data_IF_132357181825
#
_entry.id   IF_132357181825
#
_cell.length_a   1.000
_cell.length_b   1.000
_cell.length_c   1.000
_cell.angle_alpha   90.00
_cell.angle_beta   90.00
_cell.angle_gamma   90.00
#
_symmetry.space_group_name_H-M   'P 1'
#
loop_
_entity.id
_entity.type
_entity.pdbx_description
1 polymer ?
#
# COMPACT_ATOMS: atom_id res chain seq x y z
N UNK A 1 -36.75 -4.08 -20.31
CA UNK A 1 -38.06 -3.48 -20.59
C UNK A 1 -39.05 -3.23 -19.29
N UNK A 2 -39.54 -1.86 -19.06
CA UNK A 2 -39.89 -1.68 -17.96
C UNK A 2 -41.59 -2.66 -17.74
N UNK A 3 -41.92 -2.67 -16.63
CA UNK A 3 -43.35 -3.59 -16.46
C UNK A 3 -44.59 -2.53 -16.52
N UNK A 4 -44.95 -3.14 -17.09
CA UNK A 4 -46.23 -2.43 -17.84
C UNK A 4 -47.28 -1.54 -17.18
N UNK A 5 -47.29 -1.86 -15.94
CA UNK A 5 -47.84 -0.96 -14.52
C UNK A 5 -47.18 0.28 -14.27
N UNK A 6 -46.05 0.55 -15.08
CA UNK A 6 -45.20 1.69 -14.98
C UNK A 6 -45.36 3.14 -15.78
N UNK A 7 -46.76 2.88 -17.08
CA UNK A 7 -47.35 3.61 -17.78
C UNK A 7 -46.25 3.48 -18.51
N UNK A 8 -46.14 5.16 -19.43
CA UNK A 8 -45.40 5.36 -19.76
C UNK A 8 -44.20 6.66 -19.62
N UNK A 9 -42.85 5.85 -20.01
CA UNK A 9 -41.82 6.80 -19.30
C UNK A 9 -41.59 8.07 -20.51
N UNK A 10 -41.52 9.09 -20.31
CA UNK A 10 -41.61 9.90 -21.31
C UNK A 10 -39.99 11.06 -21.17
N UNK A 11 -39.49 10.30 -20.06
CA UNK A 11 -38.08 11.19 -19.66
C UNK A 11 -37.06 10.56 -19.03
N UNK A 12 -35.84 9.68 -19.61
CA UNK A 12 -34.96 9.07 -18.51
C UNK A 12 -33.32 9.65 -18.40
N UNK A 13 -33.09 9.73 -17.22
CA UNK A 13 -31.92 10.02 -17.04
C UNK A 13 -30.85 9.13 -16.07
N UNK A 14 -29.65 9.26 -16.42
CA UNK A 14 -28.94 7.92 -15.53
C UNK A 14 -28.02 8.58 -14.77
N UNK A 15 -28.14 7.99 -13.85
CA UNK A 15 -26.71 8.45 -12.67
C UNK A 15 -25.71 7.51 -12.42
N UNK A 16 -24.50 7.71 -13.26
CA UNK A 16 -23.71 6.58 -12.78
C UNK A 16 -23.15 6.25 -12.00
N UNK A 17 -22.89 7.31 -11.26
CA UNK A 17 -21.99 7.84 -9.78
C UNK A 17 -22.82 7.40 -8.72
N UNK A 18 -24.22 7.34 -8.56
CA UNK A 18 -24.72 6.38 -7.83
C UNK A 18 -25.48 5.47 -7.61
N UNK A 19 -25.13 5.19 -9.33
CA UNK A 19 -26.14 3.62 -9.69
C UNK A 19 -27.58 3.86 -9.54
N UNK A 20 -28.52 5.14 -10.20
CA UNK A 20 -29.81 5.51 -9.98
C UNK A 20 -30.40 5.83 -11.39
N UNK A 21 -31.03 5.45 -12.07
CA UNK A 21 -32.23 5.59 -12.97
C UNK A 21 -33.19 6.85 -12.49
N UNK A 22 -33.62 8.20 -13.25
CA UNK A 22 -34.50 9.05 -12.62
C UNK A 22 -35.51 8.77 -13.86
N UNK A 23 -36.61 8.49 -13.74
CA UNK A 23 -37.84 8.80 -15.06
C UNK A 23 -38.90 9.28 -14.81
N UNK A 24 -39.46 10.35 -15.93
CA UNK A 24 -40.49 10.73 -15.35
C UNK A 24 -41.52 10.00 -16.11
N UNK A 25 -42.68 9.33 -15.11
CA UNK A 25 -43.40 7.91 -15.60
C UNK A 25 -44.52 9.14 -15.52
N UNK A 26 -45.39 8.80 -17.40
CA UNK A 26 -46.59 9.89 -17.28
C UNK A 26 -48.04 8.61 -17.08
N UNK A 27 -48.67 8.85 -16.16
CA UNK A 27 -49.75 8.13 -15.34
C UNK A 27 -51.24 8.70 -16.60
N UNK A 28 -51.89 7.89 -16.93
CA UNK A 28 -53.31 8.09 -17.85
C UNK A 28 -54.05 9.11 -16.77
N UNK A 29 -54.64 10.26 -16.97
CA UNK A 29 -55.34 11.02 -16.37
C UNK A 29 -54.75 11.44 -14.78
N UNK A 30 -53.76 11.65 -15.01
CA UNK A 30 -53.04 12.25 -13.34
C UNK A 30 -51.94 12.89 -13.85
N UNK A 31 -51.06 13.76 -12.77
CA UNK A 31 -49.59 14.14 -13.71
C UNK A 31 -49.14 13.13 -13.35
N UNK A 32 -48.20 13.35 -14.17
CA UNK A 32 -46.62 12.93 -14.14
C UNK A 32 -45.68 13.07 -13.07
N UNK A 33 -44.88 11.64 -12.97
CA UNK A 33 -44.67 11.68 -11.24
C UNK A 33 -42.77 11.09 -11.72
N UNK A 34 -42.22 11.11 -10.56
CA UNK A 34 -41.10 10.95 -11.37
C UNK A 34 -40.82 9.92 -10.18
N UNK A 35 -40.12 8.83 -10.58
CA UNK A 35 -39.45 7.33 -10.03
C UNK A 35 -37.86 7.52 -10.00
N UNK A 36 -37.54 6.74 -9.16
CA UNK A 36 -36.12 6.73 -8.54
C UNK A 36 -36.19 4.82 -8.80
N UNK A 37 -35.17 4.22 -9.73
CA UNK A 37 -35.25 3.25 -10.08
C UNK A 37 -33.48 2.61 -10.04
N UNK A 38 -33.37 1.20 -8.78
CA UNK A 38 -32.00 1.07 -8.93
C UNK A 38 -31.50 0.52 -9.77
N UNK A 39 -30.23 0.63 -10.14
CA UNK A 39 -29.72 0.05 -11.84
C UNK A 39 -29.52 -1.41 -11.52
N UNK A 40 -28.84 -2.09 -10.03
CA UNK A 40 -28.45 -3.41 -9.74
C UNK A 40 -29.43 -3.99 -10.15
N UNK A 41 -30.76 -3.81 -9.30
CA UNK A 41 -31.95 -5.14 -9.36
C UNK A 41 -33.48 -4.33 -10.31
N UNK A 42 -32.74 -3.14 -10.54
CA UNK A 42 -34.17 -2.42 -11.37
C UNK A 42 -35.48 -2.67 -10.70
N UNK A 43 -35.41 -2.23 -9.35
CA UNK A 43 -36.72 -2.00 -8.41
C UNK A 43 -37.16 -0.56 -8.21
N UNK A 44 -38.19 -0.12 -8.16
CA UNK A 44 -38.08 1.52 -7.84
C UNK A 44 -38.14 1.27 -6.38
N UNK A 45 -37.15 2.29 -5.66
CA UNK A 45 -36.66 2.76 -4.41
C UNK A 45 -37.42 4.23 -4.02
N UNK A 46 -37.93 4.87 -4.70
CA UNK A 46 -38.65 5.76 -4.56
C UNK A 46 -39.22 6.21 -5.22
N UNK A 47 -40.88 6.64 -4.82
CA UNK A 47 -42.10 7.06 -5.87
C UNK A 47 -42.06 8.75 -5.85
N UNK A 48 -43.16 9.24 -6.20
CA UNK A 48 -43.33 10.64 -6.64
C UNK A 48 -43.46 11.13 -5.39
N UNK A 49 -44.48 10.20 -4.46
CA UNK A 49 -44.96 10.90 -2.97
C UNK A 49 -44.02 10.94 -2.44
N UNK A 50 -43.22 9.70 -2.42
CA UNK A 50 -41.84 9.74 -1.80
C UNK A 50 -40.84 10.90 -1.74
N UNK A 51 -40.47 10.84 -2.81
CA UNK A 51 -39.47 12.23 -3.60
C UNK A 51 -40.11 13.03 -3.03
N UNK A 52 -41.25 13.44 -3.24
CA UNK A 52 -42.05 15.01 -2.48
C UNK A 52 -41.39 15.12 -0.87
N UNK A 53 -41.97 14.19 -0.56
CA UNK A 53 -41.71 14.41 1.22
C UNK A 53 -40.32 14.49 1.77
N UNK A 54 -39.75 14.16 1.03
CA UNK A 54 -37.88 13.96 1.40
C UNK A 54 -37.70 16.08 0.94
N UNK A 55 -37.82 16.58 -0.24
CA UNK A 55 -38.21 17.64 -0.43
C UNK A 55 -38.67 18.70 0.58
N UNK A 56 -39.64 18.49 1.45
CA UNK A 56 -40.49 19.05 1.73
C UNK A 56 -39.11 19.37 3.46
N UNK A 57 -38.42 18.04 3.48
CA UNK A 57 -38.19 17.63 5.10
C UNK A 57 -36.75 19.02 4.80
N UNK A 58 -36.25 18.86 3.40
CA UNK A 58 -34.80 19.61 3.45
C UNK A 58 -34.89 21.08 2.94
N UNK A 59 -36.04 21.60 2.25
CA UNK A 59 -36.36 23.47 1.81
C UNK A 59 -37.43 23.25 2.75
N UNK A 60 -37.26 24.82 3.37
CA UNK A 60 -37.56 25.36 4.25
C UNK A 60 -39.10 26.50 3.65
N UNK A 61 -39.34 26.16 2.46
CA UNK A 61 -39.98 27.05 1.49
C UNK A 61 -42.07 26.40 1.33
N UNK A 62 -42.24 27.64 2.24
CA UNK A 62 -43.90 26.83 1.96
C UNK A 62 -44.57 27.27 0.62
N UNK A 63 -44.04 26.92 -0.42
CA UNK A 63 -44.87 26.36 -1.66
C UNK A 63 -45.26 24.94 -1.96
N UNK A 64 -45.29 24.01 -0.92
CA UNK A 64 -45.61 22.73 -1.04
C UNK A 64 -46.67 22.71 -2.28
N UNK A 65 -47.81 22.89 -1.58
CA UNK A 65 -49.46 23.13 -2.40
C UNK A 65 -49.43 23.12 -4.09
N UNK A 66 -48.35 24.05 -4.72
CA UNK A 66 -48.31 24.06 -5.95
C UNK A 66 -47.48 23.00 -6.94
N UNK A 67 -46.64 22.65 -6.17
CA UNK A 67 -45.58 20.98 -6.51
C UNK A 67 -46.65 19.96 -6.95
N UNK A 68 -47.82 19.63 -6.05
CA UNK A 68 -48.71 18.70 -6.38
C UNK A 68 -49.20 18.92 -7.12
N UNK A 69 -49.71 20.00 -8.08
CA UNK A 69 -50.27 19.98 -9.53
C UNK A 69 -49.57 20.18 -10.60
N UNK A 70 -48.19 20.14 -10.03
CA UNK A 70 -47.35 20.66 -11.88
C UNK A 70 -47.00 19.34 -12.21
N UNK A 71 -47.32 19.44 -13.69
CA UNK A 71 -47.02 18.51 -14.64
C UNK A 71 -45.67 18.26 -15.32
N UNK A 72 -44.71 17.60 -14.98
CA UNK A 72 -42.88 17.55 -15.31
C UNK A 72 -43.18 17.28 -16.49
N UNK A 73 -42.58 18.18 -17.43
CA UNK A 73 -42.63 18.05 -18.99
C UNK A 73 -40.72 17.63 -19.24
N UNK A 74 -39.74 18.29 -18.59
CA UNK A 74 -38.64 17.75 -19.37
C UNK A 74 -37.82 17.77 -17.45
N UNK A 75 -36.83 16.88 -17.37
CA UNK A 75 -35.71 16.74 -16.68
C UNK A 75 -34.18 16.61 -17.10
N UNK A 76 -33.51 16.84 -16.17
CA UNK A 76 -31.80 17.02 -16.85
C UNK A 76 -31.21 16.73 -15.77
N UNK A 77 -30.20 16.14 -15.49
CA UNK A 77 -29.56 15.79 -14.51
C UNK A 77 -27.86 16.54 -14.59
N UNK A 78 -27.39 17.50 -14.00
CA UNK A 78 -26.25 17.70 -14.28
C UNK A 78 -25.32 18.08 -12.88
N UNK A 79 -24.25 17.95 -12.80
CA UNK A 79 -23.53 17.54 -11.65
C UNK A 79 -24.14 17.38 -10.19
N UNK A 80 -25.10 16.25 -10.27
CA UNK A 80 -25.38 15.49 -8.78
C UNK A 80 -27.06 16.64 -8.53
N UNK A 81 -27.32 17.63 -9.48
CA UNK A 81 -28.50 18.20 -9.79
C UNK A 81 -29.69 18.00 -10.52
N UNK A 82 -30.71 17.69 -9.76
CA UNK A 82 -31.59 17.37 -10.44
C UNK A 82 -32.70 18.41 -11.22
N UNK A 83 -32.47 18.93 -12.41
CA UNK A 83 -33.66 20.17 -12.93
C UNK A 83 -34.68 19.49 -13.67
N UNK A 84 -35.73 19.72 -12.94
CA UNK A 84 -36.78 19.73 -13.49
C UNK A 84 -37.58 21.13 -14.04
N UNK A 85 -38.20 20.99 -15.28
CA UNK A 85 -39.16 21.69 -15.65
C UNK A 85 -40.69 21.09 -15.69
N UNK A 86 -41.56 22.15 -15.00
CA UNK A 86 -42.65 21.77 -14.70
C UNK A 86 -43.99 22.88 -15.10
N UNK A 87 -45.32 22.62 -15.78
CA UNK A 87 -46.13 23.06 -16.00
C UNK A 87 -47.03 23.03 -15.29
N UNK A 88 -47.60 24.30 -14.55
CA UNK A 88 -48.64 24.13 -13.62
C UNK A 88 -49.81 24.24 -14.43
N UNK A 89 -51.25 24.58 -14.19
CA UNK A 89 -52.63 24.39 -14.64
C UNK A 89 -53.11 26.11 -15.14
N UNK A 90 -51.74 26.63 -14.45
CA UNK A 90 -52.08 28.34 -13.99
C UNK A 90 -50.98 29.54 -15.26
N UNK A 91 -50.84 28.26 -16.51
CA UNK A 91 -49.85 28.92 -17.38
C UNK A 91 -48.43 29.60 -16.78
N UNK A 92 -47.86 28.78 -16.41
CA UNK A 92 -46.42 29.08 -15.33
C UNK A 92 -46.03 27.81 -15.41
N UNK A 93 -44.51 28.11 -16.22
CA UNK A 93 -43.11 26.98 -15.76
C UNK A 93 -42.67 27.76 -14.99
N UNK A 94 -42.42 26.39 -14.49
CA UNK A 94 -41.01 26.38 -13.09
C UNK A 94 -40.04 25.68 -13.41
N UNK A 95 -38.69 26.19 -13.10
CA UNK A 95 -37.65 25.45 -13.47
C UNK A 95 -37.46 25.18 -11.71
N UNK A 96 -37.50 23.64 -11.22
CA UNK A 96 -37.30 23.61 -9.97
C UNK A 96 -35.45 22.48 -10.13
N UNK A 97 -35.01 22.98 -9.39
CA UNK A 97 -33.32 22.79 -9.04
C UNK A 97 -34.05 21.67 -7.99
N UNK A 98 -33.13 20.68 -7.77
CA UNK A 98 -32.69 19.63 -6.70
C UNK A 98 -31.53 19.38 -6.55
N UNK A 99 -31.28 19.09 -5.07
CA UNK A 99 -29.77 18.37 -4.99
C UNK A 99 -30.44 16.93 -4.61
N UNK A 100 -29.87 16.27 -5.73
CA UNK A 100 -30.27 14.72 -5.34
C UNK A 100 -29.59 14.18 -4.13
N UNK A 101 -30.35 14.18 -3.36
CA UNK A 101 -30.22 13.77 -2.00
C UNK A 101 -29.16 14.98 -0.79
N UNK A 102 -28.98 15.86 -1.30
CA UNK A 102 -28.65 17.06 -0.19
C UNK A 102 -27.37 16.71 0.48
N UNK A 103 -26.62 15.72 -0.03
CA UNK A 103 -24.94 15.53 0.45
C UNK A 103 -24.33 16.61 -0.54
N UNK A 104 -23.37 17.10 -0.52
CA UNK A 104 -22.26 17.80 -1.22
C UNK A 104 -21.23 17.12 -0.69
N UNK A 105 -20.20 17.09 -1.52
CA UNK A 105 -18.57 16.21 -1.47
C UNK A 105 -18.15 16.38 -0.51
N UNK A 106 -17.79 15.26 0.18
CA UNK A 106 -17.55 15.15 1.72
C UNK A 106 -18.39 14.41 2.01
N UNK A 107 -19.38 14.43 2.32
CA UNK A 107 -20.35 13.26 2.62
C UNK A 107 -21.49 12.25 2.07
N UNK A 108 -21.43 11.35 2.40
CA UNK A 108 -22.05 10.30 1.75
C UNK A 108 -23.34 10.06 2.18
N UNK A 109 -24.21 9.54 1.31
CA UNK A 109 -25.95 8.99 1.25
C UNK A 109 -25.75 7.75 1.95
N UNK A 110 -26.73 7.58 3.08
CA UNK A 110 -26.48 6.28 3.68
C UNK A 110 -28.20 6.46 4.80
N UNK A 111 -28.87 5.08 4.70
CA UNK A 111 -30.25 5.05 5.16
C UNK A 111 -31.02 6.65 5.32
N UNK A 112 -30.80 7.41 4.03
CA UNK A 112 -32.07 8.24 3.64
C UNK A 112 -31.30 9.62 4.31
N UNK A 113 -29.83 9.68 5.30
CA UNK A 113 -29.23 10.95 5.54
C UNK A 113 -28.21 10.65 5.12
N UNK A 114 -27.64 12.59 4.73
CA UNK A 114 -26.25 12.86 4.42
C UNK A 114 -25.64 12.67 5.59
N UNK A 115 -24.49 11.81 6.26
CA UNK A 115 -23.73 11.51 6.79
C UNK A 115 -22.01 11.69 6.27
N UNK A 116 -21.21 12.61 6.89
CA UNK A 116 -19.95 12.74 7.17
C UNK A 116 -19.20 12.03 6.91
N UNK A 117 -17.99 12.07 5.59
CA UNK A 117 -17.21 10.95 5.89
C UNK A 117 -16.34 11.14 7.18
N UNK A 118 -16.23 10.04 7.45
CA UNK A 118 -15.10 9.87 8.72
C UNK A 118 -13.63 10.18 7.63
N UNK A 119 -12.30 9.80 9.15
CA UNK A 119 -11.59 10.06 8.32
C UNK A 119 -11.14 8.31 7.78
N UNK A 120 -10.38 8.36 7.00
CA UNK A 120 -9.41 7.72 6.15
C UNK A 120 -10.77 7.09 4.91
N UNK A 121 -11.80 7.66 5.27
CA UNK A 121 -13.04 7.95 3.72
C UNK A 121 -13.34 9.44 3.35
N UNK A 122 -13.63 9.42 2.10
CA UNK A 122 -14.00 10.29 0.94
C UNK A 122 -15.26 10.03 0.09
N UNK A 123 -15.58 11.42 -0.37
CA UNK A 123 -16.40 11.60 -1.44
C UNK A 123 -16.40 12.61 -2.10
N UNK A 124 -15.82 12.02 -3.49
CA UNK A 124 -15.72 13.27 -4.51
C UNK A 124 -16.86 13.63 -5.61
N UNK A 125 -18.28 12.67 -5.19
CA UNK A 125 -19.76 13.43 -5.87
C UNK A 125 -20.59 13.70 -4.88
N UNK A 126 -21.42 14.56 -5.40
CA UNK A 126 -22.51 15.00 -4.73
C UNK A 126 -23.71 13.78 -4.66
N UNK A 127 -24.17 13.67 -3.69
CA UNK A 127 -25.14 12.23 -3.66
C UNK A 127 -24.08 10.89 -3.55
N UNK A 128 -23.33 11.20 -3.30
CA UNK A 128 -22.49 9.87 -3.59
C UNK A 128 -22.30 9.28 -2.05
N UNK A 129 -21.85 8.40 -1.66
CA UNK A 129 -20.95 7.42 -0.57
C UNK A 129 -19.99 8.27 -0.18
N UNK A 130 -19.45 7.56 1.12
CA UNK A 130 -18.28 7.57 1.40
C UNK A 130 -17.42 6.43 1.24
N UNK A 131 -16.31 6.55 0.35
CA UNK A 131 -15.55 5.55 -0.54
C UNK A 131 -14.24 5.02 0.75
N UNK A 132 -13.58 4.12 1.08
CA UNK A 132 -12.51 3.75 1.82
C UNK A 132 -11.44 4.53 0.87
N UNK A 133 -10.44 5.15 1.74
CA UNK A 133 -8.92 5.63 0.82
C UNK A 133 -8.48 4.11 0.81
N UNK A 134 -7.44 3.43 -0.24
CA UNK A 134 -7.20 2.66 -0.93
C UNK A 134 -5.40 2.57 -0.57
N UNK A 135 -4.88 1.37 -0.12
CA UNK A 135 -3.66 1.21 0.08
C UNK A 135 -2.74 2.35 -0.45
N UNK A 136 -1.77 2.85 0.36
CA UNK A 136 -1.09 3.73 -0.53
C UNK A 136 -1.15 5.97 -0.32
N UNK A 137 -2.95 5.50 0.32
CA UNK A 137 -3.28 6.71 0.39
C UNK A 137 -4.37 6.92 2.16
N UNK A 138 -4.09 8.19 2.39
CA UNK A 138 -4.66 8.16 3.63
C UNK A 138 -5.54 9.66 3.41
N UNK A 139 -6.34 9.61 4.99
CA UNK A 139 -7.16 11.00 4.95
C UNK A 139 -7.21 10.80 6.44
N UNK A 140 -6.68 12.03 7.08
CA UNK A 140 -7.32 12.43 8.59
C UNK A 140 -8.42 13.75 8.93
N UNK A 141 -9.13 13.68 7.63
CA UNK A 141 -10.22 14.85 7.80
C UNK A 141 -11.07 14.47 7.67
N UNK A 142 -12.23 15.25 8.26
CA UNK A 142 -13.83 14.64 8.11
C UNK A 142 -14.58 14.97 6.68
N UNK A 143 -15.45 14.76 6.05
CA UNK A 143 -15.77 15.86 5.07
C UNK A 143 -14.86 15.46 4.03
N UNK A 144 -14.04 15.08 3.97
CA UNK A 144 -12.84 14.62 3.02
C UNK A 144 -13.47 14.17 1.11
N UNK A 145 -12.88 15.02 0.19
CA UNK A 145 -13.51 14.66 -1.01
C UNK A 145 -12.27 14.07 -1.64
N UNK A 146 -10.91 13.57 -1.08
CA UNK A 146 -9.99 12.56 -2.00
C UNK A 146 -9.16 11.96 -0.88
N UNK A 147 -8.78 11.01 -0.71
CA UNK A 147 -7.09 11.36 -0.45
C UNK A 147 -6.02 11.25 -0.97
N UNK A 148 -5.06 11.82 0.20
CA UNK A 148 -4.07 12.46 0.24
C UNK A 148 -3.17 11.05 -0.30
N UNK A 149 -1.99 11.07 -1.06
CA UNK A 149 -1.16 10.08 -1.36
C UNK A 149 0.11 10.03 -0.42
N UNK A 150 0.44 8.83 0.06
CA UNK A 150 1.96 8.76 1.30
C UNK A 150 2.77 9.68 0.46
N UNK A 151 3.61 10.21 1.15
CA UNK A 151 4.67 10.93 0.82
C UNK A 151 5.59 9.94 0.64
N UNK A 152 7.08 10.13 -0.02
CA UNK A 152 7.76 9.71 0.20
C UNK A 152 8.26 9.25 1.40
N UNK A 153 8.78 8.13 1.80
CA UNK A 153 9.17 7.37 2.80
C UNK A 153 7.87 6.64 3.70
N UNK A 154 7.14 7.07 2.98
CA UNK A 154 5.93 6.47 4.32
C UNK A 154 4.89 5.70 3.11
N UNK A 155 3.71 4.53 4.12
CA UNK A 155 3.22 3.67 3.33
C UNK A 155 1.88 3.61 3.83
N UNK A 156 0.74 3.00 3.52
CA UNK A 156 -0.15 2.12 3.97
C UNK A 156 -0.20 1.05 3.22
N UNK A 157 -0.87 -0.04 4.17
CA UNK A 157 -0.98 -1.58 3.37
C UNK A 157 -2.47 -1.28 3.38
N UNK A 158 -3.62 -1.02 3.83
CA UNK A 158 -4.85 -0.91 4.03
C UNK A 158 -5.64 -0.37 3.19
N UNK A 159 -7.03 -0.58 3.04
CA UNK A 159 -8.17 0.46 2.97
C UNK A 159 -8.62 1.30 4.31
N UNK A 160 -9.29 2.23 4.03
CA UNK A 160 -9.74 3.20 5.38
C UNK A 160 -8.75 3.53 6.30
N UNK A 161 -7.56 3.92 5.60
CA UNK A 161 -6.43 4.42 6.54
C UNK A 161 -6.37 6.21 7.12
N UNK A 162 -6.18 6.25 7.95
CA UNK A 162 -5.91 7.78 8.51
C UNK A 162 -4.82 8.25 8.53
N UNK A 163 -3.69 8.05 8.95
CA UNK A 163 -2.46 8.44 8.51
C UNK A 163 -1.54 7.13 8.05
N UNK A 164 -0.28 7.74 7.05
CA UNK A 164 0.60 6.96 6.61
C UNK A 164 1.71 6.98 7.57
N UNK A 165 2.28 5.89 7.51
CA UNK A 165 3.13 4.78 8.46
C UNK A 165 4.35 5.36 8.03
N UNK A 166 5.30 5.70 8.71
CA UNK A 166 6.95 5.89 8.29
C UNK A 166 7.13 3.93 7.87
N UNK A 167 8.27 4.23 6.77
CA UNK A 167 9.18 3.57 6.63
C UNK A 167 10.23 2.67 7.65
N UNK A 168 10.44 1.35 8.27
CA UNK A 168 11.25 1.21 9.13
C UNK A 168 12.49 1.44 8.77
N UNK A 169 12.91 1.44 10.19
CA UNK A 169 14.74 1.29 9.51
C UNK A 169 15.11 0.44 8.37
N UNK A 170 16.00 0.34 8.17
CA UNK A 170 16.56 -0.98 6.92
C UNK A 170 15.47 -0.96 5.68
N UNK A 171 14.44 0.13 5.70
CA UNK A 171 13.41 0.02 4.43
C UNK A 171 13.11 2.02 3.91
N UNK A 172 12.97 1.81 2.72
CA UNK A 172 12.81 3.22 2.10
C UNK A 172 11.99 3.39 0.92
N UNK A 173 10.87 4.19 0.55
CA UNK A 173 9.83 4.58 -0.62
C UNK A 173 10.71 5.58 -1.25
N UNK A 174 10.84 6.04 -2.92
CA UNK A 174 10.97 7.22 -3.51
C UNK A 174 9.98 7.50 -4.73
N UNK A 175 9.15 7.14 -4.25
CA UNK A 175 7.73 7.40 -4.66
C UNK A 175 6.64 7.63 -3.78
N UNK A 176 5.25 8.79 -4.13
CA UNK A 176 4.55 8.51 -3.35
C UNK A 176 3.36 7.69 -4.05
N UNK A 177 2.34 7.34 -2.68
CA UNK A 177 1.51 6.70 -2.98
C UNK A 177 1.55 5.25 -2.75
N UNK A 178 2.77 5.04 -2.32
CA UNK A 178 3.29 3.43 -2.52
C UNK A 178 2.37 2.41 -0.97
N UNK A 179 2.33 1.57 -1.00
CA UNK A 179 1.60 0.72 -0.20
C UNK A 179 2.74 -0.36 0.44
N UNK A 180 3.70 -0.41 0.36
CA UNK A 180 4.69 -0.98 0.73
C UNK A 180 6.37 -0.43 0.62
N UNK A 181 7.17 -0.84 1.69
CA UNK A 181 8.78 -0.04 1.90
C UNK A 181 9.26 -1.44 1.10
N UNK A 182 10.55 -0.86 0.17
CA UNK A 182 11.76 -1.54 -0.97
C UNK A 182 12.60 -1.44 0.13
N UNK A 183 13.38 -3.16 0.85
CA UNK A 183 14.53 -3.07 1.74
C UNK A 183 15.47 -2.75 1.26
N UNK A 184 16.46 -2.13 2.03
CA UNK A 184 18.05 -1.99 1.82
C UNK A 184 18.37 -3.55 1.41
N UNK A 185 18.94 -3.49 0.28
CA UNK A 185 20.33 -4.67 0.11
C UNK A 185 21.09 -5.25 0.88
N UNK A 186 21.35 -6.63 0.65
CA UNK A 186 22.33 -7.25 1.28
C UNK A 186 23.67 -6.45 0.95
N UNK A 187 24.29 -6.36 2.25
CA UNK A 187 25.84 -5.69 2.52
C UNK A 187 25.32 -4.00 2.83
N UNK A 188 24.37 -3.31 2.92
CA UNK A 188 23.53 -2.49 3.33
C UNK A 188 22.99 -2.30 4.24
N UNK A 189 22.63 -1.17 5.21
CA UNK A 189 21.85 -0.73 6.16
C UNK A 189 21.34 0.79 6.16
N UNK A 190 20.27 0.35 7.19
CA UNK A 190 19.83 2.08 7.31
C UNK A 190 19.42 2.19 8.79
N UNK A 191 19.64 3.21 9.26
CA UNK A 191 19.19 3.48 11.37
C UNK A 191 18.35 4.81 11.01
N UNK A 192 18.01 5.16 9.40
CA UNK A 192 16.89 6.39 9.73
C UNK A 192 15.55 5.79 9.44
N UNK A 193 14.49 5.49 10.31
CA UNK A 193 13.16 5.44 9.90
C UNK A 193 12.18 6.75 8.67
N UNK A 194 11.53 6.79 8.04
CA UNK A 194 10.66 6.90 7.10
C UNK A 194 12.01 7.41 5.85
N UNK A 195 12.91 6.92 5.66
CA UNK A 195 13.61 6.88 4.46
C UNK A 195 13.10 7.17 2.76
N UNK A 196 13.08 8.72 2.65
CA UNK A 196 12.90 8.42 0.82
C UNK A 196 13.63 8.55 -0.33
N UNK A 197 14.98 8.02 0.22
CA UNK A 197 15.47 7.52 -1.11
C UNK A 197 16.29 6.15 -0.75
N UNK A 198 16.76 5.12 -1.69
CA UNK A 198 17.88 4.67 -1.93
C UNK A 198 18.70 4.82 -0.73
N UNK A 199 19.78 5.96 -1.51
CA UNK A 199 21.25 6.47 -0.14
C UNK A 199 20.96 6.67 0.68
N UNK A 200 19.91 6.28 1.38
CA UNK A 200 19.85 6.03 2.70
C UNK A 200 20.42 4.96 3.53
N UNK A 201 20.28 4.42 2.38
CA UNK A 201 21.12 2.54 2.54
C UNK A 201 22.41 2.79 2.89
N UNK A 202 23.34 3.01 3.87
CA UNK A 202 24.41 3.09 3.89
C UNK A 202 25.19 1.48 3.39
N UNK A 203 26.14 1.47 3.05
CA UNK A 203 27.34 0.25 3.05
C UNK A 203 27.69 0.16 4.31
N UNK A 204 28.09 -1.88 4.28
CA UNK A 204 28.78 -1.92 5.63
C UNK A 204 29.94 -1.51 5.59
N UNK A 205 31.14 -1.18 6.59
CA UNK A 205 32.14 -1.24 6.67
C UNK A 205 32.93 -2.27 6.07
N UNK A 206 34.11 -2.21 5.84
CA UNK A 206 35.13 -3.65 5.26
C UNK A 206 34.92 -4.39 6.35
N UNK A 207 34.98 -6.05 6.15
CA UNK A 207 35.01 -6.77 7.25
C UNK A 207 33.57 -7.22 8.06
N UNK A 208 32.41 -6.44 7.61
CA UNK A 208 31.27 -6.80 8.17
C UNK A 208 30.35 -6.85 6.81
N UNK A 209 29.11 -7.38 7.43
CA UNK A 209 27.42 -8.18 6.69
C UNK A 209 26.47 -7.69 6.62
N UNK A 210 25.63 -7.60 6.25
CA UNK A 210 24.19 -7.62 6.40
C UNK A 210 23.49 -8.26 5.52
N UNK A 211 22.24 -8.88 5.89
CA UNK A 211 21.25 -9.35 5.20
C UNK A 211 20.53 -7.87 4.61
N UNK A 212 19.21 -8.45 4.18
CA UNK A 212 18.24 -7.30 3.33
C UNK A 212 17.18 -6.91 4.71
N UNK A 213 17.28 -5.90 4.61
CA UNK A 213 16.80 -4.76 5.40
C UNK A 213 17.05 -4.87 6.64
N UNK A 214 18.49 -5.05 6.90
CA UNK A 214 18.67 -5.01 8.31
C UNK A 214 19.21 -3.34 8.68
N UNK A 215 19.15 -2.99 10.07
CA UNK A 215 19.35 -1.92 11.06
C UNK A 215 21.12 -1.58 10.86
N UNK A 216 21.66 -2.53 10.71
CA UNK A 216 23.35 -2.65 11.10
C UNK A 216 23.89 -3.99 10.39
N UNK A 217 25.18 -3.82 10.36
CA UNK A 217 26.27 -4.63 9.75
C UNK A 217 26.78 -5.52 10.97
N UNK A 218 27.01 -6.59 10.67
CA UNK A 218 27.54 -7.57 11.84
C UNK A 218 29.30 -8.14 11.23
N UNK A 219 29.79 -7.78 12.20
CA UNK A 219 31.24 -9.01 11.73
C UNK A 219 31.29 -9.93 11.76
N UNK A 220 31.78 -10.48 10.58
CA UNK A 220 32.34 -12.20 10.54
C UNK A 220 32.90 -12.93 11.08
N UNK A 221 32.24 -13.90 11.70
CA UNK A 221 33.08 -14.69 13.50
C UNK A 221 34.43 -14.98 12.77
N UNK A 222 34.98 -15.35 14.05
CA UNK A 222 36.31 -15.99 14.16
C UNK A 222 36.43 -17.05 13.01
N UNK A 223 37.69 -17.49 12.42
CA UNK A 223 37.62 -18.22 10.91
C UNK A 223 37.16 -18.00 9.76
N UNK A 224 36.83 -16.20 9.64
CA UNK A 224 35.74 -16.40 8.30
C UNK A 224 35.69 -14.91 7.48
N UNK A 225 36.01 -14.74 6.89
CA UNK A 225 35.72 -13.65 6.18
C UNK A 225 34.78 -12.69 5.31
N UNK A 226 34.34 -11.64 5.33
CA UNK A 226 33.26 -10.84 4.22
C UNK A 226 33.74 -10.77 3.30
N UNK A 227 32.67 -11.56 1.70
CA UNK A 227 33.13 -11.44 0.83
C UNK A 227 32.02 -10.00 0.16
N UNK A 228 32.64 -9.16 -0.29
CA UNK A 228 31.47 -8.08 -0.76
C UNK A 228 30.91 -7.60 -0.13
N UNK A 229 30.74 -7.56 1.45
CA UNK A 229 29.50 -7.19 2.45
C UNK A 229 28.71 -7.84 2.35
N UNK A 230 28.53 -9.22 1.68
CA UNK A 230 27.23 -9.71 1.67
C UNK A 230 27.17 -11.25 2.06
N UNK A 231 28.26 -12.02 2.48
CA UNK A 231 28.53 -13.44 2.54
C UNK A 231 29.86 -13.06 3.77
N UNK A 232 29.68 -14.30 4.93
CA UNK A 232 31.06 -14.84 5.72
C UNK A 232 31.46 -15.58 4.77
N UNK A 233 32.63 -16.18 4.36
CA UNK A 233 33.05 -17.00 3.85
C UNK A 233 34.51 -17.59 4.77
N UNK A 234 34.92 -19.25 4.81
CA UNK A 234 35.53 -20.07 5.75
C UNK A 234 36.90 -19.30 5.33
N UNK A 235 37.68 -18.99 5.88
CA UNK A 235 39.46 -19.47 5.80
C UNK A 235 39.30 -20.39 5.07
N UNK A 236 40.60 -20.72 4.04
CA UNK A 236 41.35 -21.56 3.28
C UNK A 236 41.64 -22.64 3.89
N UNK A 237 41.52 -23.85 3.72
CA UNK A 237 42.46 -24.70 4.11
C UNK A 237 43.65 -24.62 4.44
N UNK A 238 44.33 -24.98 5.31
CA UNK A 238 45.99 -24.78 5.32
C UNK A 238 46.38 -23.09 6.67
N UNK A 239 44.68 -22.51 6.85
CA UNK A 239 44.58 -21.28 6.99
C UNK A 239 43.84 -21.09 8.59
N UNK A 240 43.74 -20.39 9.48
CA UNK A 240 43.09 -19.92 10.93
C UNK A 240 42.76 -18.31 10.81
N UNK A 241 41.63 -18.12 11.77
CA UNK A 241 41.96 -16.92 11.84
C UNK A 241 41.14 -16.81 13.26
N UNK A 242 41.78 -15.77 14.21
CA UNK A 242 41.06 -15.66 15.52
C UNK A 242 40.77 -14.37 15.62
N UNK A 243 40.90 -13.70 14.45
CA UNK A 243 40.16 -12.20 14.67
C UNK A 243 39.22 -12.44 13.51
N UNK A 244 37.88 -10.86 14.09
CA UNK A 244 36.79 -10.85 13.40
C UNK A 244 36.79 -10.17 12.50
N UNK A 245 36.14 -9.85 11.33
CA UNK A 245 36.13 -9.24 10.45
C UNK A 245 37.04 -8.57 9.68
N UNK A 246 37.74 -9.56 9.19
CA UNK A 246 38.57 -9.99 8.01
C UNK A 246 37.68 -9.81 6.71
N UNK A 247 38.78 -9.33 5.63
CA UNK A 247 38.17 -8.78 4.30
C UNK A 247 38.60 -9.84 3.12
N UNK A 248 39.43 -10.47 3.56
CA UNK A 248 39.34 -11.52 2.60
C UNK A 248 40.70 -12.71 2.66
N UNK A 249 40.78 -14.07 2.30
CA UNK A 249 41.22 -14.66 2.84
C UNK A 249 42.72 -14.65 3.00
N UNK A 250 43.40 -13.67 2.16
CA UNK A 250 44.81 -13.44 2.16
C UNK A 250 45.21 -12.76 3.79
N UNK A 251 44.18 -12.48 4.50
CA UNK A 251 44.17 -11.67 6.37
C UNK A 251 43.98 -13.42 7.22
N UNK A 252 43.47 -14.44 6.68
CA UNK A 252 43.72 -15.37 7.68
C UNK A 252 45.35 -16.43 7.72
N UNK A 253 45.95 -16.08 8.79
CA UNK A 253 47.35 -16.73 9.07
C UNK A 253 46.93 -17.55 9.04
N UNK A 254 48.46 -18.51 8.05
CA UNK A 254 48.52 -19.65 7.94
C UNK A 254 49.17 -20.50 9.25
N UNK A 255 49.14 -21.81 8.77
CA UNK A 255 49.29 -22.49 10.25
C UNK A 255 50.48 -23.34 9.98
N UNK A 256 51.50 -22.76 11.40
CA UNK A 256 52.75 -22.69 11.08
C UNK A 256 53.38 -23.99 10.82
N UNK A 257 54.83 -23.95 10.53
CA UNK A 257 55.78 -24.71 10.13
C UNK A 257 55.02 -26.49 11.24
N UNK A 258 55.63 -27.24 10.62
CA UNK A 258 55.10 -28.40 11.01
C UNK A 258 53.35 -28.98 11.30
N UNK A 259 52.65 -28.39 11.24
CA UNK A 259 51.22 -28.29 11.25
C UNK A 259 50.72 -28.21 9.65
N UNK A 260 49.69 -29.09 9.89
CA UNK A 260 48.22 -28.80 8.44
C UNK A 260 47.11 -28.30 8.86
N UNK A 261 46.23 -28.00 7.60
CA UNK A 261 45.00 -27.98 8.21
C UNK A 261 44.02 -28.41 7.01
N UNK A 262 43.41 -29.00 7.14
CA UNK A 262 42.55 -29.87 6.31
C UNK A 262 41.06 -29.51 6.18
N UNK A 263 40.62 -28.95 7.19
CA UNK A 263 39.11 -28.18 7.86
C UNK A 263 38.92 -26.57 7.00
N UNK A 264 37.53 -26.04 6.50
CA UNK A 264 37.48 -24.83 6.34
C UNK A 264 37.22 -23.87 7.90
N UNK A 265 38.01 -23.11 7.79
CA UNK A 265 37.20 -21.73 8.99
C UNK A 265 38.07 -22.48 9.81
N UNK A 266 38.50 -22.67 9.95
CA UNK A 266 39.58 -22.61 11.61
C UNK A 266 39.82 -21.70 12.12
N UNK A 267 39.12 -21.38 13.20
CA UNK A 267 39.13 -19.88 14.21
C UNK A 267 40.95 -19.98 15.60
N UNK A 268 40.97 -20.87 15.43
CA UNK A 268 42.75 -20.91 16.44
C UNK A 268 43.94 -21.64 15.45
N UNK A 269 44.95 -20.89 15.95
CA UNK A 269 45.83 -21.93 15.64
C UNK A 269 46.29 -23.46 16.48
N UNK A 270 45.67 -23.12 17.37
CA UNK A 270 45.96 -24.87 18.35
C UNK A 270 45.16 -25.70 17.56
N UNK A 271 44.48 -25.73 16.81
CA UNK A 271 43.21 -26.62 15.82
C UNK A 271 44.22 -26.68 14.63
N UNK A 272 44.87 -26.21 14.10
CA UNK A 272 46.30 -26.73 13.34
C UNK A 272 46.86 -27.91 13.60
N UNK A 273 46.73 -28.98 13.31
CA UNK A 273 46.53 -30.35 13.20
C UNK A 273 48.35 -30.67 12.99
N UNK A 274 48.66 -31.14 14.39
CA UNK A 274 50.59 -31.89 13.49
C UNK A 274 50.67 -33.07 12.83
N UNK A 275 51.82 -32.94 11.63
CA UNK A 275 51.69 -34.04 11.08
C UNK A 275 51.96 -35.64 11.76
N UNK A 276 51.55 -36.38 11.05
CA UNK A 276 51.63 -37.28 11.29
C UNK A 276 53.47 -37.89 12.04
N UNK A 277 53.84 -39.17 12.78
CA UNK A 277 55.12 -39.04 12.94
C UNK A 277 56.18 -39.49 11.86
N UNK A 278 57.24 -39.67 11.64
CA UNK A 278 58.03 -39.47 10.48
C UNK A 278 57.63 -38.39 9.06
N UNK A 279 56.73 -37.39 9.39
CA UNK A 279 56.53 -36.53 8.55
C UNK A 279 56.92 -34.73 9.13
N UNK A 280 57.05 -33.33 8.26
CA UNK A 280 56.79 -32.53 8.69
C UNK A 280 56.30 -31.55 8.01
N UNK A 281 55.70 -30.46 7.75
CA UNK A 281 55.30 -29.67 7.29
C UNK A 281 56.45 -28.41 7.16
N UNK A 282 56.76 -28.32 5.79
CA UNK A 282 58.31 -27.60 5.69
C UNK A 282 57.92 -26.05 5.03
N UNK A 283 56.99 -26.29 4.95
CA UNK A 283 56.63 -24.55 4.65
C UNK A 283 55.23 -24.02 5.87
N UNK A 284 54.69 -23.08 5.28
CA UNK A 284 53.20 -22.70 6.61
C UNK A 284 52.38 -23.05 5.08
N UNK A 285 50.93 -22.73 6.15
CA UNK A 285 49.74 -23.07 5.20
C UNK A 285 49.96 -24.60 4.57
N UNK A 286 50.27 -25.92 5.17
CA UNK A 286 50.46 -26.87 4.56
C UNK A 286 48.57 -27.34 4.90
N UNK A 287 47.99 -28.07 3.77
CA UNK A 287 46.77 -27.78 3.71
C UNK A 287 46.15 -29.34 3.98
N UNK A 288 46.84 -30.71 4.18
CA UNK A 288 46.90 -31.81 4.26
C UNK A 288 47.78 -32.40 4.60
N UNK A 289 47.82 -33.39 5.33
CA UNK A 289 48.67 -34.74 5.82
C UNK A 289 49.34 -35.03 4.94
N UNK A 290 49.02 -35.03 3.47
CA UNK A 290 49.70 -36.15 2.31
C UNK A 290 50.54 -34.48 1.66
N UNK A 291 50.35 -33.67 2.46
CA UNK A 291 51.20 -32.75 1.75
C UNK A 291 52.39 -32.53 3.19
N UNK A 292 52.61 -32.95 4.10
CA UNK A 292 53.75 -33.30 5.24
C UNK A 292 54.84 -33.80 4.38
N UNK A 293 55.92 -33.90 4.43
CA UNK A 293 57.20 -34.37 3.46
C UNK A 293 57.96 -35.39 4.65
N UNK A 294 58.20 -35.99 4.38
CA UNK A 294 59.06 -37.23 5.24
C UNK A 294 60.76 -36.66 5.49
N UNK A 295 60.82 -36.74 6.69
CA UNK A 295 61.75 -36.57 7.44
C UNK A 295 63.18 -37.04 7.15
N UNK A 296 63.56 -36.32 6.81
CA UNK A 296 65.28 -36.91 6.33
C UNK A 296 65.88 -38.05 7.43
N UNK A 297 66.78 -38.73 6.64
CA UNK A 297 67.00 -40.27 7.39
C UNK A 297 68.54 -39.25 8.60
N UNK A 298 67.60 -40.04 9.70
CA UNK A 298 68.27 -39.65 11.10
C UNK A 298 67.96 -38.31 11.46
N UNK A 299 66.82 -37.64 11.28
CA UNK A 299 65.86 -36.23 11.60
C UNK A 299 64.76 -37.18 12.58
N UNK A 300 64.32 -36.60 13.22
CA UNK A 300 62.56 -36.70 14.14
C UNK A 300 61.99 -35.74 14.26
N UNK A 301 61.00 -35.47 14.95
CA UNK A 301 60.66 -34.46 15.19
C UNK A 301 60.03 -34.33 16.60
#
# INVERSE_FOLDING_TARGET
KFPPEWGVITNIQIDTNTGYIYAIKSLRHQYNGIVRINMKDMTIDMDTEEFFKILIQYNQYSHYQYLQNTNISSMNLNDGKLYLVGNSQSWHSYLIEYDLFGCSKGRGFLNNTCNICLPGKFSNAVGGICIDCTSGYANENYESTFCDKCEKGKFTTGSHTIYCLDCPQGYYIELEGYDNCNSCQKGKYSITSASDTKDDCLNCDDGKISDVGEVSCDFCEIGKWAKNRVECISCSKGKFSNSLGLINDDECELCPIGKFNDELGLSNELDCKICENGKIGIVEGVHSNTSCVLCGVGKYK
#
